data_IF_110326339845
#
_entry.id   IF_110326339845
#
_cell.length_a   1.000
_cell.length_b   1.000
_cell.length_c   1.000
_cell.angle_alpha   90.00
_cell.angle_beta   90.00
_cell.angle_gamma   90.00
#
_symmetry.space_group_name_H-M   'P 1'
#
loop_
_entity.id
_entity.type
_entity.pdbx_description
1 polymer ?
#
# COMPACT_ATOMS: atom_id res chain seq x y z
N UNK A 1 -3.80 11.64 -6.88
CA UNK A 1 -2.92 12.13 -5.67
C UNK A 1 -3.25 13.96 -5.75
N UNK A 2 -2.85 14.71 -6.46
CA UNK A 2 -3.80 15.33 -6.37
C UNK A 2 -4.98 16.03 -6.15
N UNK A 3 -6.32 15.17 -6.67
CA UNK A 3 -7.16 15.20 -6.24
C UNK A 3 -7.39 14.59 -4.69
N UNK A 4 -7.10 13.90 -4.10
CA UNK A 4 -6.15 13.41 -2.88
C UNK A 4 -6.02 14.22 -1.50
N UNK A 5 -5.29 15.34 -2.51
CA UNK A 5 -4.66 16.68 -1.45
C UNK A 5 -5.76 17.76 -1.29
N UNK A 6 -6.59 17.83 -2.93
CA UNK A 6 -7.99 18.81 -2.70
C UNK A 6 -8.68 18.42 -1.48
N UNK A 7 -8.95 17.37 -1.85
CA UNK A 7 -10.16 16.48 -0.72
C UNK A 7 -9.70 16.59 0.08
N UNK A 8 -8.59 16.01 0.58
CA UNK A 8 -8.58 15.98 2.50
C UNK A 8 -8.10 17.84 2.74
N UNK A 9 -8.15 18.76 2.03
CA UNK A 9 -8.11 20.33 2.29
C UNK A 9 -9.37 20.38 1.99
N UNK A 10 -10.90 19.94 1.54
CA UNK A 10 -11.94 20.25 1.35
C UNK A 10 -12.46 19.19 2.58
N UNK A 11 -11.90 18.70 3.67
CA UNK A 11 -12.75 17.74 4.83
C UNK A 11 -13.27 16.32 4.18
N UNK A 12 -12.79 16.15 2.50
CA UNK A 12 -14.19 15.08 2.08
C UNK A 12 -12.80 13.77 1.92
N UNK A 13 -12.78 13.35 3.70
CA UNK A 13 -11.81 12.01 3.49
C UNK A 13 -12.20 11.14 2.51
N UNK A 14 -13.28 10.62 2.73
CA UNK A 14 -13.94 9.42 1.69
C UNK A 14 -13.50 9.35 0.11
N UNK A 15 -13.49 11.07 -0.34
CA UNK A 15 -12.79 10.81 -1.63
C UNK A 15 -11.21 10.93 -1.73
N UNK A 16 -11.18 11.26 -0.72
CA UNK A 16 -9.19 11.18 -0.21
C UNK A 16 -8.83 9.22 -0.51
N UNK A 17 -9.71 8.71 0.34
CA UNK A 17 -9.47 7.62 0.32
C UNK A 17 -10.44 6.95 -0.77
N UNK A 18 -10.72 6.95 -1.80
CA UNK A 18 -11.32 6.28 -2.78
C UNK A 18 -9.93 6.97 -4.05
N UNK A 19 -9.19 7.87 -3.84
CA UNK A 19 -8.18 8.17 -4.65
C UNK A 19 -7.07 7.49 -5.04
N UNK A 20 -6.29 7.19 -3.58
CA UNK A 20 -5.95 6.29 -2.77
C UNK A 20 -5.71 4.77 -3.01
N UNK A 21 -7.06 4.36 -2.65
CA UNK A 21 -7.29 3.14 -3.40
C UNK A 21 -7.60 2.66 -4.31
N UNK A 22 -8.20 3.39 -5.21
CA UNK A 22 -9.10 2.92 -6.34
C UNK A 22 -7.04 2.90 -7.19
N UNK A 23 -6.11 3.99 -6.97
CA UNK A 23 -4.54 3.79 -7.52
C UNK A 23 -4.30 2.73 -7.59
N UNK A 24 -3.77 2.29 -6.15
CA UNK A 24 -3.58 0.96 -5.90
C UNK A 24 -4.26 -0.28 -6.45
N UNK A 25 -5.46 -0.60 -6.61
CA UNK A 25 -6.37 -1.34 -6.79
C UNK A 25 -6.08 -1.49 -8.83
N UNK A 26 -5.94 -0.58 -8.93
CA UNK A 26 -5.72 -0.62 -10.61
C UNK A 26 -4.69 -0.66 -11.04
N UNK A 27 -3.34 -0.05 -10.56
CA UNK A 27 -2.05 -0.68 -10.64
C UNK A 27 -1.68 -2.00 -10.71
N UNK A 28 -2.27 -2.78 -9.56
CA UNK A 28 -1.94 -4.22 -9.54
C UNK A 28 -2.16 -5.25 -10.78
N UNK A 29 -3.14 -4.68 -11.11
CA UNK A 29 -3.69 -5.76 -12.21
C UNK A 29 -3.11 -5.72 -13.39
N UNK A 30 -3.12 -3.61 -13.81
CA UNK A 30 -2.00 -3.78 -14.97
C UNK A 30 -0.26 -4.16 -14.85
N UNK A 31 0.15 -4.52 -13.66
CA UNK A 31 1.53 -5.09 -13.27
C UNK A 31 1.48 -6.36 -13.63
N UNK A 32 0.42 -7.05 -13.28
CA UNK A 32 -0.24 -8.49 -14.34
C UNK A 32 -0.35 -8.47 -15.93
N UNK A 33 -1.27 -8.01 -16.31
CA UNK A 33 -0.93 -7.25 -17.88
C UNK A 33 0.72 -7.27 -18.12
N UNK A 34 1.65 -6.66 -17.91
CA UNK A 34 3.00 -6.37 -18.01
C UNK A 34 3.77 -7.63 -18.14
N UNK A 35 3.72 -7.77 -16.60
CA UNK A 35 4.08 -9.40 -16.91
C UNK A 35 3.81 -10.41 -17.90
N UNK A 36 2.54 -10.70 -18.47
CA UNK A 36 1.96 -11.45 -19.43
C UNK A 36 2.76 -10.90 -21.02
N UNK A 37 2.77 -9.69 -20.97
CA UNK A 37 3.28 -9.27 -22.63
C UNK A 37 4.93 -9.11 -22.56
N UNK A 38 5.47 -8.73 -21.28
CA UNK A 38 7.20 -8.66 -21.01
C UNK A 38 7.91 -9.21 -19.59
N UNK A 39 7.70 -10.92 -19.85
CA UNK A 39 8.38 -11.46 -18.90
C UNK A 39 9.68 -11.50 -18.17
N UNK A 40 9.68 -10.69 -17.09
CA UNK A 40 10.91 -10.42 -16.44
C UNK A 40 11.37 -11.53 -15.47
N UNK A 41 12.92 -12.22 -15.73
CA UNK A 41 13.01 -13.06 -14.68
C UNK A 41 13.51 -12.32 -13.36
N UNK A 42 13.06 -12.44 -12.22
CA UNK A 42 13.24 -12.14 -10.79
C UNK A 42 14.13 -13.14 -10.10
N UNK A 43 15.66 -12.75 -9.88
CA UNK A 43 16.63 -13.07 -9.03
C UNK A 43 16.32 -13.48 -8.35
N UNK A 44 15.94 -13.10 -7.52
CA UNK A 44 15.67 -13.41 -6.02
C UNK A 44 14.08 -13.43 -5.54
N UNK A 45 13.64 -14.78 -5.98
CA UNK A 45 11.93 -15.26 -5.46
C UNK A 45 11.58 -15.17 -4.23
N UNK A 46 12.81 -15.19 -3.31
CA UNK A 46 12.84 -15.43 -1.98
C UNK A 46 12.37 -13.99 -1.00
N UNK A 47 12.79 -12.66 -1.92
CA UNK A 47 13.09 -11.58 -1.60
C UNK A 47 11.43 -10.89 -1.71
N UNK A 48 11.16 -11.51 -2.89
CA UNK A 48 9.84 -10.93 -3.95
C UNK A 48 8.41 -12.05 -2.86
N UNK A 49 8.89 -12.65 -2.24
CA UNK A 49 7.67 -13.85 -1.24
C UNK A 49 7.82 -12.86 0.07
N UNK A 50 9.29 -12.39 0.39
CA UNK A 50 8.80 -12.16 2.00
C UNK A 50 8.18 -10.51 1.72
N UNK A 51 8.36 -9.42 0.71
CA UNK A 51 8.10 -8.49 0.38
C UNK A 51 6.17 -8.42 0.31
N UNK A 52 5.53 -9.81 -0.92
CA UNK A 52 4.38 -9.63 -0.52
C UNK A 52 3.91 -10.37 0.49
N UNK A 53 4.11 -11.12 1.29
CA UNK A 53 3.57 -11.66 2.85
C UNK A 53 3.53 -10.32 3.85
N UNK A 54 4.62 -9.80 3.65
CA UNK A 54 4.60 -8.13 4.85
C UNK A 54 3.30 -7.42 4.32
N UNK A 55 3.55 -7.20 2.64
CA UNK A 55 2.44 -6.09 1.80
C UNK A 55 0.99 -6.87 2.04
N UNK A 56 0.58 -7.90 1.94
CA UNK A 56 -0.64 -8.82 2.63
C UNK A 56 -0.94 -8.65 3.93
N UNK A 57 0.20 -8.90 4.45
CA UNK A 57 -0.39 -8.65 6.04
C UNK A 57 -0.54 -7.05 6.79
N UNK A 58 0.23 -6.19 5.96
CA UNK A 58 -0.07 -4.92 5.97
C UNK A 58 -1.48 -4.36 5.69
N UNK A 59 -2.11 -4.97 4.18
CA UNK A 59 -3.34 -4.76 3.58
C UNK A 59 -4.08 -5.20 4.27
N UNK A 60 -4.29 -6.55 4.93
CA UNK A 60 -5.27 -7.11 6.06
C UNK A 60 -5.26 -6.30 7.56
N UNK A 61 -4.47 -5.93 7.95
CA UNK A 61 -3.95 -4.97 9.32
C UNK A 61 -5.14 -3.44 8.64
N UNK A 62 -4.70 -2.88 7.52
CA UNK A 62 -5.30 -1.87 6.92
C UNK A 62 -6.55 -2.21 6.64
N UNK A 63 -7.37 -3.11 6.56
CA UNK A 63 -8.79 -3.35 5.69
C UNK A 63 -9.64 -3.50 7.44
N UNK A 64 -8.48 -4.42 7.93
CA UNK A 64 -9.47 -4.15 9.58
C UNK A 64 -9.91 -2.62 10.21
N UNK A 65 -8.23 -1.74 10.55
CA UNK A 65 -8.32 -0.56 10.63
C UNK A 65 -9.62 -0.06 10.12
N UNK A 66 -9.62 0.25 8.63
CA UNK A 66 -10.46 0.81 7.98
C UNK A 66 -12.04 0.20 8.17
N UNK A 67 -12.25 -1.01 8.54
CA UNK A 67 -13.25 -1.59 8.93
C UNK A 67 -13.97 -1.16 9.82
N UNK A 68 -13.14 -1.39 11.44
CA UNK A 68 -13.51 -0.92 12.90
C UNK A 68 -14.49 0.65 13.29
N UNK A 69 -13.65 1.57 12.48
CA UNK A 69 -14.03 3.12 12.72
C UNK A 69 -14.51 3.49 11.35
N UNK A 70 -14.52 3.32 10.29
CA UNK A 70 -15.28 4.14 9.07
C UNK A 70 -14.35 4.98 8.99
N UNK A 71 -13.13 5.44 9.57
CA UNK A 71 -11.84 5.97 9.77
C UNK A 71 -11.01 5.68 10.13
N UNK A 72 -9.54 5.82 9.67
CA UNK A 72 -8.02 5.59 10.38
C UNK A 72 -7.64 6.49 11.15
N UNK A 73 -7.87 6.11 12.46
CA UNK A 73 -7.76 6.51 13.56
C UNK A 73 -6.02 7.62 13.69
N UNK A 74 -5.54 8.36 14.28
CA UNK A 74 -4.00 8.86 14.03
C UNK A 74 -3.38 7.65 14.85
N UNK A 75 -3.42 6.95 15.77
CA UNK A 75 -2.81 5.96 16.41
C UNK A 75 -2.37 4.66 15.40
N UNK A 76 -3.18 4.42 14.38
CA UNK A 76 -3.02 3.30 13.72
C UNK A 76 -2.73 3.51 12.29
N UNK A 77 -3.03 5.00 12.28
CA UNK A 77 -1.80 5.53 11.09
C UNK A 77 -0.32 5.93 11.35
N UNK A 78 -0.07 6.28 12.56
CA UNK A 78 1.35 6.15 13.54
C UNK A 78 2.06 4.68 13.31
N UNK A 79 1.26 3.37 13.55
CA UNK A 79 1.45 2.38 13.70
C UNK A 79 2.03 1.67 12.16
N UNK A 80 0.55 1.87 11.04
CA UNK A 80 1.13 1.96 9.97
C UNK A 80 2.16 2.46 9.13
N UNK A 81 2.66 3.71 9.83
CA UNK A 81 3.41 4.56 8.72
C UNK A 81 4.83 3.96 9.26
N UNK A 82 5.37 3.60 10.80
CA UNK A 82 6.59 2.90 12.01
C UNK A 82 6.78 1.63 10.84
N UNK A 83 5.78 0.52 10.50
CA UNK A 83 5.48 -0.59 9.77
C UNK A 83 6.37 -0.16 8.59
N UNK A 84 6.04 1.06 7.83
CA UNK A 84 6.25 1.20 6.75
C UNK A 84 7.51 2.00 5.97
N UNK A 85 8.25 2.51 7.41
CA UNK A 85 9.23 2.77 7.44
C UNK A 85 10.61 1.94 7.71
N UNK A 86 9.87 1.02 9.08
CA UNK A 86 10.76 -0.36 9.18
C UNK A 86 11.01 -0.84 8.45
N UNK A 87 9.95 -1.36 7.20
CA UNK A 87 10.33 -2.07 6.16
C UNK A 87 11.45 -1.32 5.38
N UNK A 88 11.36 -0.19 4.65
CA UNK A 88 11.70 0.02 3.81
C UNK A 88 13.35 0.39 4.45
N UNK A 89 13.57 0.54 6.17
CA UNK A 89 15.06 0.60 6.36
C UNK A 89 15.93 -0.87 6.45
N UNK A 90 14.66 -1.69 6.20
CA UNK A 90 15.06 -3.24 6.41
C UNK A 90 15.42 -3.72 4.67
N UNK A 91 14.34 -3.40 4.11
CA UNK A 91 14.95 -3.21 2.23
C UNK A 91 16.56 -2.80 1.87
N UNK A 92 16.55 -1.57 2.43
CA UNK A 92 17.81 -0.52 2.36
C UNK A 92 18.89 -1.45 3.30
N UNK A 93 18.84 -2.01 3.98
CA UNK A 93 20.10 -2.47 4.46
C UNK A 93 20.45 -4.29 4.46
N UNK A 94 19.61 -4.75 3.43
CA UNK A 94 20.13 -5.96 2.74
C UNK A 94 20.31 -5.70 1.49
N UNK A 95 20.43 -4.55 0.93
CA UNK A 95 20.97 -4.03 -0.44
C UNK A 95 22.67 -4.31 -0.06
#
# INVERSE_FOLDING_TARGET
MTLAIEAIVKKNRDVAFGDILGSSVINTPLLGVICLVSPFVMPDIERVRMTLLLLVLVSVFFFWAASTKKDITRREGIVLFSVYIAFVLFEMTRV
#
